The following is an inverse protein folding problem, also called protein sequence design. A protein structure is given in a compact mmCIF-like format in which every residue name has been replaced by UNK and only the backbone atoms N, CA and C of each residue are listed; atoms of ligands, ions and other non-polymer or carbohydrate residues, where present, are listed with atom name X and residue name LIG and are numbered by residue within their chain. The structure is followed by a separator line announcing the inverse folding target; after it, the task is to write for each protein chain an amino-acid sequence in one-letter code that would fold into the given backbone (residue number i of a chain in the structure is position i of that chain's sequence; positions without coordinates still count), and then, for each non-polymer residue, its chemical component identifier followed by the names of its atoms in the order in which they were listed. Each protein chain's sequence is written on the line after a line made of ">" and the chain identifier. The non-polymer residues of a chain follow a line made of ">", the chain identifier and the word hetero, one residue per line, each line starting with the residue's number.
data_IF_562174795209
#
_entry.id   IF_562174795209
#
_cell.length_a   1.000
_cell.length_b   1.000
_cell.length_c   1.000
_cell.angle_alpha   90.00
_cell.angle_beta   90.00
_cell.angle_gamma   90.00
#
_symmetry.space_group_name_H-M   'P 1'
#
loop_
_entity.id
_entity.type
_entity.pdbx_description
1 polymer ?
#
# COMPACT_ATOMS: atom_id res chain seq x y z
N UNK A 1 21.34 1.91 15.69
CA UNK A 1 20.41 3.34 15.52
C UNK A 1 19.16 2.67 14.20
N UNK A 2 19.28 2.65 13.29
CA UNK A 2 18.43 2.47 12.42
C UNK A 2 17.10 1.00 12.81
N UNK A 3 17.65 -0.11 13.46
CA UNK A 3 16.57 -0.57 14.17
C UNK A 3 15.82 -0.32 15.05
N UNK A 4 16.70 0.26 16.24
CA UNK A 4 15.43 1.16 17.13
C UNK A 4 14.26 2.58 16.18
N UNK A 5 14.69 2.60 15.41
CA UNK A 5 14.32 3.99 14.57
C UNK A 5 12.49 3.11 14.24
N UNK A 6 12.97 2.10 13.36
CA UNK A 6 12.22 1.01 12.37
C UNK A 6 11.25 0.33 13.60
N UNK A 7 11.48 0.03 14.69
CA UNK A 7 10.75 -0.87 16.02
C UNK A 7 9.83 0.47 16.31
N UNK A 8 10.53 1.64 16.66
CA UNK A 8 9.60 2.70 16.69
C UNK A 8 8.51 3.24 16.15
N UNK A 9 9.15 3.07 14.74
CA UNK A 9 7.78 3.30 14.12
C UNK A 9 7.05 2.53 13.27
N UNK A 10 7.15 0.68 13.78
CA UNK A 10 6.79 -0.05 13.45
C UNK A 10 5.56 0.33 14.88
N UNK A 11 5.90 0.41 15.88
CA UNK A 11 5.08 0.35 17.35
C UNK A 11 3.81 1.47 17.33
N UNK A 12 4.65 2.70 16.34
CA UNK A 12 3.47 3.78 16.32
C UNK A 12 2.80 3.38 14.92
N UNK A 13 2.70 2.59 13.80
CA UNK A 13 1.93 1.75 12.84
C UNK A 13 1.20 1.13 13.57
N UNK A 14 1.07 0.13 14.54
CA UNK A 14 -0.12 -0.49 15.21
C UNK A 14 -0.43 0.42 16.13
N UNK A 15 0.42 1.32 16.55
CA UNK A 15 -1.09 2.33 17.44
C UNK A 15 -1.95 2.95 16.50
N UNK A 16 -1.72 3.38 14.93
CA UNK A 16 -2.26 4.11 14.41
C UNK A 16 -3.20 2.77 13.66
N UNK A 17 -2.98 1.51 13.20
CA UNK A 17 -3.96 0.64 13.02
C UNK A 17 -4.79 0.52 13.81
N UNK A 18 -4.53 0.01 15.15
CA UNK A 18 -6.24 0.56 15.93
C UNK A 18 -6.35 1.27 16.27
N UNK A 19 -6.04 2.78 15.85
CA UNK A 19 -7.09 3.90 16.20
C UNK A 19 -7.84 3.84 15.16
N UNK A 20 -7.52 3.35 13.63
CA UNK A 20 -7.64 3.74 12.62
C UNK A 20 -9.29 2.43 13.01
N UNK A 21 -9.48 1.38 13.50
CA UNK A 21 -10.48 0.51 13.47
C UNK A 21 -11.58 0.89 15.03
N UNK A 22 -10.83 1.88 15.51
CA UNK A 22 -11.80 2.35 16.50
C UNK A 22 -12.60 3.63 16.39
N UNK A 23 -12.03 4.57 15.52
CA UNK A 23 -12.69 5.75 15.10
C UNK A 23 -13.90 5.43 14.32
N UNK A 24 -15.07 6.77 14.49
CA UNK A 24 -16.26 6.98 14.05
C UNK A 24 -16.56 7.49 13.33
N UNK A 25 -15.69 9.06 13.34
CA UNK A 25 -15.39 10.28 12.54
C UNK A 25 -15.11 9.86 11.28
N UNK A 26 -15.41 10.08 9.93
CA UNK A 26 -15.02 9.70 8.59
C UNK A 26 -14.09 10.35 8.23
N UNK A 27 -13.87 11.82 8.30
CA UNK A 27 -12.72 13.05 8.41
C UNK A 27 -11.46 12.28 9.25
N UNK A 28 -11.77 11.89 10.88
CA UNK A 28 -10.59 11.56 11.32
C UNK A 28 -9.88 9.91 10.99
N UNK A 29 -10.92 9.47 10.26
CA UNK A 29 -10.62 8.05 9.45
C UNK A 29 -9.74 8.47 8.61
N UNK A 30 -10.05 8.97 7.77
CA UNK A 30 -8.98 9.55 6.43
C UNK A 30 -7.65 10.01 6.68
N UNK A 31 -7.75 11.00 7.55
CA UNK A 31 -6.81 11.08 8.37
C UNK A 31 -5.76 10.26 8.82
N UNK A 32 -6.07 9.62 9.84
CA UNK A 32 -5.65 8.44 10.34
C UNK A 32 -4.85 7.13 8.98
N UNK A 33 -5.75 7.19 8.37
CA UNK A 33 -5.22 6.36 7.49
C UNK A 33 -3.83 7.17 6.15
N UNK A 34 -3.86 8.35 6.26
CA UNK A 34 -2.91 9.13 5.37
C UNK A 34 -1.61 9.54 6.58
N UNK A 35 -1.94 9.02 7.82
CA UNK A 35 -0.65 9.23 8.84
C UNK A 35 -0.10 7.76 8.90
N UNK A 36 -1.25 6.70 8.63
CA UNK A 36 -0.54 5.29 8.79
C UNK A 36 0.55 4.96 7.29
N UNK A 37 -0.25 5.35 6.45
CA UNK A 37 0.54 5.39 4.97
C UNK A 37 1.83 6.26 5.22
N UNK A 38 1.89 7.26 5.96
CA UNK A 38 3.17 8.45 5.68
C UNK A 38 4.07 7.28 6.86
N UNK A 39 3.66 7.07 8.10
CA UNK A 39 4.66 5.74 9.19
C UNK A 39 5.07 5.07 8.03
N UNK A 40 4.29 3.92 6.95
CA UNK A 40 4.83 3.13 6.14
C UNK A 40 6.02 3.56 5.20
N UNK A 41 5.52 4.80 4.65
CA UNK A 41 6.62 5.08 3.88
C UNK A 41 8.40 5.37 3.85
N UNK A 42 8.20 5.97 5.63
CA UNK A 42 9.17 6.34 6.57
C UNK A 42 9.99 5.00 6.46
N UNK A 43 9.42 3.58 6.73
CA UNK A 43 9.74 2.41 7.31
C UNK A 43 10.79 2.03 6.06
N UNK A 44 9.64 2.22 4.47
CA UNK A 44 10.10 1.73 3.83
C UNK A 44 11.55 2.84 3.00
N UNK A 45 11.65 4.02 3.42
CA UNK A 45 12.86 5.24 3.40
C UNK A 45 13.89 4.44 4.13
N UNK A 46 13.60 4.15 5.34
CA UNK A 46 14.78 3.69 6.37
C UNK A 46 15.39 2.09 5.92
N UNK A 47 14.40 1.40 5.53
CA UNK A 47 14.72 0.29 4.86
C UNK A 47 15.73 0.11 3.64
N UNK A 48 16.15 1.73 3.35
CA UNK A 48 16.73 1.86 1.71
C UNK A 48 16.09 1.87 0.52
N UNK A 49 14.88 1.62 0.42
CA UNK A 49 14.09 1.80 -0.85
C UNK A 49 13.24 2.91 -0.83
N UNK A 50 13.98 4.14 -1.40
CA UNK A 50 13.58 5.57 -1.17
C UNK A 50 12.53 5.32 -2.35
N UNK A 51 12.80 4.97 -3.93
CA UNK A 51 11.78 4.95 -4.69
C UNK A 51 10.48 4.45 -4.27
N UNK A 52 10.32 3.40 -3.62
CA UNK A 52 9.09 2.77 -3.12
C UNK A 52 8.58 3.87 -2.00
N UNK A 53 9.52 4.13 -0.82
CA UNK A 53 8.74 4.89 0.10
C UNK A 53 8.41 6.32 -0.58
N UNK A 54 8.52 7.22 -1.69
CA UNK A 54 8.05 7.96 -2.80
C UNK A 54 7.33 8.12 -3.00
N UNK A 55 6.79 6.36 -3.71
CA UNK A 55 5.59 6.21 -4.36
C UNK A 55 4.47 5.76 -3.34
N UNK A 56 4.81 5.17 -2.12
CA UNK A 56 4.01 5.06 -1.21
C UNK A 56 3.43 6.64 -0.54
N UNK A 57 4.51 7.37 -0.31
CA UNK A 57 4.59 8.90 0.77
C UNK A 57 3.27 9.77 -0.56
N UNK A 58 3.29 9.47 -1.88
CA UNK A 58 2.39 9.78 -3.14
C UNK A 58 0.97 9.78 -2.82
N UNK A 59 1.24 7.90 -3.34
CA UNK A 59 -0.14 7.14 -3.20
C UNK A 59 -0.69 7.33 -2.64
N UNK A 60 -0.62 6.81 -0.76
CA UNK A 60 -1.08 6.53 0.41
C UNK A 60 -1.50 7.70 0.76
N UNK A 61 -0.29 8.61 1.07
CA UNK A 61 -0.93 9.74 1.99
C UNK A 61 -1.74 10.78 1.37
N UNK A 62 -1.00 11.04 -0.29
CA UNK A 62 -1.89 12.01 -0.88
C UNK A 62 -3.02 12.03 -1.78
N UNK A 63 -2.68 10.58 -2.78
CA UNK A 63 -3.96 10.70 -3.56
C UNK A 63 -5.14 9.96 -3.06
N UNK A 64 -4.98 8.88 -2.12
CA UNK A 64 -6.02 8.38 -1.48
C UNK A 64 -6.69 8.92 -0.87
N UNK A 65 -6.01 10.35 -0.22
CA UNK A 65 -6.59 11.60 0.88
C UNK A 65 -7.58 11.84 0.35
N UNK A 66 -7.10 12.67 -1.39
CA UNK A 66 -7.66 13.39 -1.66
C UNK A 66 -9.48 12.88 -2.27
N UNK A 67 -8.88 11.52 -2.93
CA UNK A 67 -9.76 10.75 -3.14
C UNK A 67 -11.30 10.48 -1.95
N UNK A 68 -10.79 9.95 -0.93
CA UNK A 68 -11.47 10.04 -0.05
C UNK A 68 -11.84 11.27 0.57
N UNK A 69 -11.37 12.29 0.92
CA UNK A 69 -12.03 13.77 1.36
C UNK A 69 -13.12 14.39 0.02
N UNK A 70 -12.72 13.99 -0.97
CA UNK A 70 -14.00 13.99 -2.35
C UNK A 70 -15.02 12.97 -2.39
N UNK A 71 -14.96 11.79 -1.71
CA UNK A 71 -16.05 10.85 -1.74
C UNK A 71 -16.24 11.35 -0.23
N UNK A 72 -15.94 12.21 0.56
CA UNK A 72 -16.51 12.35 1.53
C UNK A 72 -18.02 13.22 2.04
N UNK A 73 -17.40 14.53 0.86
CA UNK A 73 -18.12 15.23 0.51
C UNK A 73 -19.63 15.03 0.05
N UNK A 74 -19.89 13.83 -0.24
CA UNK A 74 -20.92 13.02 -1.37
C UNK A 74 -21.32 11.93 -0.21
N UNK A 75 -21.15 11.39 0.66
CA UNK A 75 -21.86 10.48 1.49
C UNK A 75 -22.37 11.19 3.02
N UNK A 76 -23.75 10.77 3.20
CA UNK A 76 -24.12 11.03 4.71
C UNK A 76 -23.83 10.36 5.65
N UNK A 77 -22.84 10.51 6.18
CA UNK A 77 -22.34 9.78 7.36
C UNK A 77 -23.11 8.92 8.50
N UNK A 78 -24.32 9.29 8.29
CA UNK A 78 -25.21 8.92 9.04
C UNK A 78 -25.91 7.88 8.80
N UNK A 79 -26.15 7.75 7.22
CA UNK A 79 -26.51 6.24 6.75
C UNK A 79 -25.57 4.69 7.01
N UNK A 80 -24.63 5.47 7.80
CA UNK A 80 -23.68 3.92 7.83
C UNK A 80 -24.03 3.10 9.15
N UNK A 81 -25.18 3.45 9.59
CA UNK A 81 -24.92 3.00 11.07
C UNK A 81 -26.65 2.02 11.43
N UNK A 82 -26.28 0.66 10.20
CA UNK A 82 -27.28 -0.43 10.72
C UNK A 82 -26.50 -1.62 10.79
N UNK A 83 -25.05 -1.58 11.39
CA UNK A 83 -24.73 -3.38 11.63
C UNK A 83 -25.09 -3.92 13.09
N UNK A 84 -25.90 -5.06 12.92
CA UNK A 84 -25.84 -5.75 14.28
C UNK A 84 -24.82 -6.01 14.99
N UNK A 85 -24.90 -5.91 16.63
CA UNK A 85 -23.38 -6.90 17.41
C UNK A 85 -23.46 -7.82 17.13
N UNK A 86 -24.38 -8.43 16.52
CA UNK A 86 -23.72 -10.14 15.53
C UNK A 86 -22.81 -10.20 14.46
N UNK A 87 -23.29 -9.01 13.55
CA UNK A 87 -22.77 -9.23 12.07
C UNK A 87 -21.45 -8.57 12.60
N UNK A 88 -21.10 -7.72 13.46
CA UNK A 88 -20.22 -6.97 13.90
C UNK A 88 -18.65 -8.35 14.66
N UNK A 89 -19.64 -9.11 15.03
CA UNK A 89 -18.32 -9.89 15.57
C UNK A 89 -18.08 -11.04 14.38
N UNK A 90 -19.17 -11.54 14.03
CA UNK A 90 -19.05 -12.42 12.54
C UNK A 90 -18.03 -12.01 11.88
N UNK A 91 -17.77 -10.42 11.26
CA UNK A 91 -16.78 -10.11 10.49
C UNK A 91 -15.31 -10.11 11.04
N UNK A 92 -15.04 -10.79 12.57
CA UNK A 92 -14.06 -10.48 12.99
C UNK A 92 -13.08 -11.97 12.32
N UNK A 93 -13.83 -13.05 12.15
CA UNK A 93 -13.66 -14.51 12.21
C UNK A 93 -13.08 -14.63 10.55
N UNK A 94 -13.47 -13.69 9.35
CA UNK A 94 -12.90 -13.83 8.12
C UNK A 94 -11.27 -12.76 8.41
N UNK A 95 -11.70 -11.78 8.94
CA UNK A 95 -10.54 -10.82 9.11
C UNK A 95 -9.02 -11.40 9.92
N UNK A 96 -9.45 -12.06 11.28
CA UNK A 96 -8.59 -12.73 11.99
C UNK A 96 -7.92 -14.28 11.44
N UNK A 97 -9.08 -14.74 10.46
CA UNK A 97 -8.59 -16.06 9.36
C UNK A 97 -7.57 -15.61 8.05
N UNK A 98 -7.50 -14.41 7.31
CA UNK A 98 -6.98 -14.22 6.81
C UNK A 98 -5.59 -13.40 7.08
N UNK A 99 -5.82 -12.55 8.63
CA UNK A 99 -4.67 -12.02 9.15
C UNK A 99 -3.84 -12.95 9.66
N UNK A 100 -3.97 -14.02 10.20
CA UNK A 100 -3.54 -15.44 10.79
C UNK A 100 -2.93 -15.91 9.60
N UNK A 101 -3.38 -16.31 8.09
CA UNK A 101 -2.86 -17.02 7.11
C UNK A 101 -2.01 -16.24 6.53
N UNK A 102 -2.13 -14.86 6.40
CA UNK A 102 -1.07 -14.34 6.32
C UNK A 102 0.56 -14.26 6.96
N UNK A 103 -0.15 -13.98 8.28
CA UNK A 103 1.57 -14.04 9.59
C UNK A 103 1.79 -15.46 9.32
N UNK A 104 1.20 -16.52 9.37
CA UNK A 104 1.37 -18.18 9.19
C UNK A 104 2.45 -17.65 7.81
N UNK A 105 2.20 -17.18 6.31
CA UNK A 105 2.93 -17.26 5.02
C UNK A 105 4.39 -16.55 5.35
N UNK A 106 4.61 -15.70 6.65
CA UNK A 106 5.91 -14.88 7.14
C UNK A 106 6.68 -15.80 6.91
N UNK A 107 6.87 -17.25 8.16
CA UNK A 107 7.34 -18.07 8.19
C UNK A 107 7.91 -18.81 6.97
N UNK A 108 7.32 -18.50 5.48
CA UNK A 108 7.92 -18.77 4.37
C UNK A 108 8.49 -18.07 3.83
N UNK A 109 9.05 -16.95 4.14
CA UNK A 109 10.00 -15.73 3.95
C UNK A 109 11.27 -16.57 4.35
N UNK A 110 12.36 -15.69 3.79
CA UNK A 110 13.93 -15.82 4.50
C UNK A 110 14.09 -14.86 5.35
N UNK A 111 14.61 -15.15 6.16
CA UNK A 111 14.75 -14.08 7.54
C UNK A 111 15.06 -12.84 7.09
N UNK A 112 14.77 -11.28 7.04
CA UNK A 112 15.11 -10.43 6.90
C UNK A 112 16.35 -9.79 6.89
N UNK A 113 17.20 -9.72 5.73
CA UNK A 113 18.54 -9.63 5.66
C UNK A 113 19.67 -10.86 5.43
N UNK A 114 18.51 -11.90 5.30
CA UNK A 114 19.47 -13.83 5.02
C UNK A 114 20.50 -13.27 3.86
N UNK A 115 21.64 -13.29 4.02
CA UNK A 115 22.57 -13.19 2.51
C UNK A 115 22.29 -15.16 1.54
N UNK A 116 22.19 -15.85 2.16
CA UNK A 116 21.68 -16.98 1.78
C UNK A 116 20.77 -17.23 0.91
N UNK A 117 19.61 -16.03 0.50
CA UNK A 117 18.21 -15.68 -0.15
C UNK A 117 18.51 -15.73 -1.36
N UNK A 118 18.00 -16.45 -2.04
CA UNK A 118 17.67 -16.65 -3.25
C UNK A 118 17.93 -14.98 -4.08
N UNK A 119 16.86 -13.95 -3.85
CA UNK A 119 17.62 -12.66 -4.33
C UNK A 119 19.25 -11.65 -3.93
N UNK A 120 19.61 -12.59 -2.47
CA UNK A 120 20.97 -11.67 -2.44
C UNK A 120 22.05 -12.26 -2.91
N UNK A 121 22.20 -14.15 -3.19
CA UNK A 121 23.03 -14.77 -3.84
C UNK A 121 23.28 -14.46 -5.59
N UNK A 122 22.14 -14.45 -5.90
CA UNK A 122 22.18 -14.51 -7.69
C UNK A 122 21.76 -13.12 -7.95
N UNK A 123 20.81 -12.63 -7.93
CA UNK A 123 19.81 -11.72 -8.72
C UNK A 123 20.36 -10.46 -7.86
N UNK A 124 20.73 -9.89 -6.83
CA UNK A 124 20.99 -8.66 -6.69
C UNK A 124 22.22 -8.34 -7.03
N UNK A 125 23.24 -8.93 -6.75
CA UNK A 125 24.49 -8.84 -7.44
C UNK A 125 24.72 -8.51 -8.74
N UNK A 126 23.58 -9.40 -9.54
CA UNK A 126 23.70 -8.84 -11.42
C UNK A 126 23.25 -7.67 -11.48
N UNK A 127 22.02 -7.59 -10.91
CA UNK A 127 21.37 -5.95 -11.70
C UNK A 127 22.54 -5.11 -10.97
N UNK A 128 23.32 -5.04 -9.82
CA UNK A 128 24.18 -4.03 -9.21
C UNK A 128 25.64 -3.90 -10.16
N UNK A 129 25.90 -4.68 -10.53
CA UNK A 129 27.08 -4.49 -11.32
C UNK A 129 26.68 -4.77 -12.79
N UNK A 130 25.71 -4.74 -13.34
CA UNK A 130 25.18 -4.69 -14.91
C UNK A 130 24.10 -3.83 -15.64
N UNK A 131 23.78 -2.95 -14.48
CA UNK A 131 22.21 -2.32 -14.75
C UNK A 131 22.95 -0.91 -15.31
N UNK A 132 23.82 -0.45 -14.94
CA UNK A 132 24.51 0.72 -15.09
C UNK A 132 24.79 0.87 -16.98
N UNK A 133 25.75 -0.67 -17.17
CA UNK A 133 26.29 -1.16 -18.49
C UNK A 133 25.06 -1.60 -19.14
N UNK A 134 24.49 -2.03 -19.33
CA UNK A 134 23.36 -2.91 -19.92
C UNK A 134 22.24 -1.87 -19.95
N UNK A 135 21.60 -1.05 -19.17
CA UNK A 135 20.44 0.48 -19.99
C UNK A 135 20.79 1.67 -19.48
N UNK A 136 22.14 1.88 -19.50
CA UNK A 136 23.18 3.06 -18.94
C UNK A 136 21.99 4.22 -18.70
N UNK A 137 21.44 3.78 -17.59
CA UNK A 137 20.81 4.07 -16.62
C UNK A 137 21.16 3.93 -15.31
N UNK A 138 21.85 4.65 -14.30
CA UNK A 138 22.42 5.18 -12.91
C UNK A 138 21.81 4.69 -11.68
N UNK A 139 19.76 4.65 -12.14
CA UNK A 139 19.17 3.62 -10.76
C UNK A 139 18.84 2.85 -11.35
N UNK A 140 19.84 1.58 -10.51
CA UNK A 140 19.30 0.18 -10.73
C UNK A 140 18.21 -0.10 -10.48
N UNK A 141 16.95 0.28 -9.77
CA UNK A 141 15.54 0.12 -9.65
C UNK A 141 14.71 0.47 -10.99
N UNK A 142 15.24 2.23 -11.38
CA UNK A 142 14.48 1.99 -12.98
C UNK A 142 14.93 1.26 -14.01
N UNK A 143 16.11 0.34 -13.74
CA UNK A 143 16.61 -0.16 -14.76
C UNK A 143 16.04 -1.14 -14.85
N UNK A 144 15.87 -1.66 -13.70
CA UNK A 144 15.11 -3.11 -13.45
C UNK A 144 13.45 -2.82 -14.14
N UNK A 145 12.72 -1.82 -13.27
CA UNK A 145 11.53 -1.37 -13.59
C UNK A 145 11.27 -1.64 -15.30
N UNK A 146 12.48 -0.87 -15.99
CA UNK A 146 11.77 0.03 -17.25
C UNK A 146 12.77 -1.49 -18.25
N UNK A 147 13.59 -1.56 -18.03
CA UNK A 147 14.38 -2.20 -18.74
C UNK A 147 13.75 -3.62 -18.75
N UNK A 148 15.18 -4.18 -17.87
CA UNK A 148 15.02 -5.82 -17.14
C UNK A 148 13.59 -6.58 -17.01
N UNK A 149 12.40 -6.17 -16.73
CA UNK A 149 11.30 -6.09 -16.30
C UNK A 149 9.82 -5.52 -16.66
N UNK A 150 10.72 -4.51 -18.05
CA UNK A 150 9.53 -3.54 -18.89
C UNK A 150 8.28 -3.97 -18.57
N UNK A 151 8.40 -5.63 -18.78
CA UNK A 151 6.60 -6.30 -19.47
C UNK A 151 5.49 -6.73 -18.02
N UNK A 152 6.40 -6.46 -16.78
CA UNK A 152 5.64 -6.61 -15.67
C UNK A 152 4.81 -5.06 -15.94
N UNK A 153 5.89 -3.69 -16.11
CA UNK A 153 5.60 -2.73 -15.60
C UNK A 153 4.63 -2.23 -16.73
N UNK A 154 4.69 -2.40 -17.92
CA UNK A 154 3.57 -2.23 -18.92
C UNK A 154 2.23 -3.25 -18.92
N UNK A 155 2.05 -4.00 -17.74
CA UNK A 155 1.06 -4.66 -17.50
C UNK A 155 0.42 -3.91 -16.50
N UNK A 156 1.00 -3.30 -15.61
CA UNK A 156 0.62 -2.86 -14.40
C UNK A 156 0.30 -1.10 -14.98
N UNK A 157 0.87 -0.59 -15.93
CA UNK A 157 0.23 0.45 -16.36
C UNK A 157 -0.94 0.50 -16.72
N UNK A 158 -1.16 -0.43 -17.92
CA UNK A 158 -2.11 -0.78 -18.63
C UNK A 158 -3.59 -1.02 -17.69
N UNK A 159 -3.43 -2.13 -16.59
CA UNK A 159 -4.33 -2.07 -15.61
C UNK A 159 -5.02 -0.87 -14.58
N UNK A 160 -3.78 -0.11 -14.59
CA UNK A 160 -4.17 1.11 -13.82
C UNK A 160 -4.86 2.43 -14.83
N UNK A 161 -4.26 2.56 -16.03
CA UNK A 161 -5.21 2.82 -17.42
C UNK A 161 -5.93 3.09 -17.09
N UNK A 162 -6.57 1.41 -17.62
CA UNK A 162 -8.29 1.13 -17.46
C UNK A 162 -9.25 0.74 -16.45
N UNK A 163 -8.32 0.96 -15.05
CA UNK A 163 -8.90 1.10 -13.64
C UNK A 163 -9.45 2.58 -13.71
N UNK A 164 -8.44 3.62 -14.29
CA UNK A 164 -8.59 5.29 -14.28
C UNK A 164 -9.85 5.10 -15.68
N UNK A 165 -9.85 4.78 -16.83
CA UNK A 165 -11.12 5.00 -17.76
C UNK A 165 -12.60 4.26 -17.02
N UNK A 166 -12.44 3.01 -16.37
CA UNK A 166 -13.37 2.28 -15.58
C UNK A 166 -14.45 3.80 -14.63
N UNK A 167 -13.05 4.05 -13.76
CA UNK A 167 -13.48 5.16 -12.96
C UNK A 167 -14.75 6.26 -13.85
N UNK A 168 -13.88 6.81 -14.91
CA UNK A 168 -14.32 7.54 -15.40
C UNK A 168 -15.83 7.57 -15.93
N UNK A 169 -15.65 6.49 -16.99
CA UNK A 169 -16.69 5.99 -17.10
C UNK A 169 -18.00 5.74 -16.73
N UNK A 170 -17.88 5.17 -15.58
CA UNK A 170 -18.82 5.18 -14.10
C UNK A 170 -19.18 6.20 -13.87
N UNK A 171 -18.07 7.54 -13.70
CA UNK A 171 -18.69 9.01 -13.23
C UNK A 171 -19.23 9.93 -14.23
N UNK A 172 -19.16 9.24 -15.33
CA UNK A 172 -19.98 10.06 -16.51
C UNK A 172 -21.51 9.73 -16.46
N UNK A 173 -21.55 8.29 -15.86
CA UNK A 173 -23.22 7.80 -15.86
C UNK A 173 -24.06 8.74 -15.54
N UNK A 174 -25.11 9.75 -16.48
CA UNK A 174 -25.92 10.49 -15.82
C UNK A 174 -26.62 9.31 -14.97
N UNK A 175 -26.81 9.94 -13.75
CA UNK A 175 -28.42 9.17 -12.88
C UNK A 175 -29.70 9.87 -13.62
N UNK A 176 -30.07 8.92 -14.41
CA UNK A 176 -31.16 9.10 -14.56
C UNK A 176 -32.52 8.54 -13.55
N UNK A 177 -33.52 10.07 -13.00
CA UNK A 177 -34.32 9.51 -11.58
C UNK A 177 -35.06 8.86 -12.24
N UNK A 178 -35.34 7.74 -12.56
CA UNK A 178 -36.45 7.12 -13.44
C UNK A 178 -36.26 5.04 -13.15
N UNK A 179 -35.54 4.46 -12.51
CA UNK A 179 -35.93 3.63 -11.86
C UNK A 179 -35.89 3.34 -10.51
#
# INVERSE_FOLDING_TARGET
>A
MIIYVTEFVVVLLLITALAVIRVRDMFALVVLLSVYSGLFAVILAVMGAPDVAFTEAVVGTSVSTIFFMALLRRINPMELSRYSRSRRLLAWVPALAIGGLLLYGVNALPAFGDAASPPTVYLSPEYIARSLHDTHTPNVVTAILADYRSFDTLIETAVVLTAALACLLVMQRKNDPTV
#
